data_IF_712037568881
#
_entry.id   IF_712037568881
#
_cell.length_a   1.000
_cell.length_b   1.000
_cell.length_c   1.000
_cell.angle_alpha   90.00
_cell.angle_beta   90.00
_cell.angle_gamma   90.00
#
_symmetry.space_group_name_H-M   'P 1'
#
loop_
_entity.id
_entity.type
_entity.pdbx_description
1 polymer ?
#
# COMPACT_ATOMS: atom_id res chain seq x y z
N UNK A 1 -30.93 6.05 -1.82
CA UNK A 1 -29.47 5.70 -1.87
C UNK A 1 -28.78 6.58 -3.05
N UNK A 2 -27.51 7.47 -2.75
CA UNK A 2 -26.92 8.33 -3.41
C UNK A 2 -25.80 8.96 -2.99
N UNK A 3 -25.39 8.82 -1.87
CA UNK A 3 -23.83 9.20 -0.93
C UNK A 3 -23.01 8.21 -0.91
N UNK A 4 -23.07 7.10 -1.60
CA UNK A 4 -21.72 6.19 -1.62
C UNK A 4 -20.54 6.11 -2.52
N UNK A 5 -21.41 6.87 -3.70
CA UNK A 5 -20.20 7.04 -4.87
C UNK A 5 -18.91 7.95 -4.22
N UNK A 6 -18.94 8.98 -3.98
CA UNK A 6 -17.60 9.75 -3.19
C UNK A 6 -17.30 9.44 -2.29
N UNK A 7 -17.26 8.80 -1.28
CA UNK A 7 -16.49 8.31 -0.49
C UNK A 7 -15.15 6.98 -0.85
N UNK A 8 -15.63 6.88 -1.87
CA UNK A 8 -14.80 5.43 -2.15
C UNK A 8 -13.64 6.05 -3.55
N UNK A 9 -13.73 7.42 -4.28
CA UNK A 9 -12.73 8.14 -5.07
C UNK A 9 -11.89 9.01 -4.08
N UNK A 10 -10.57 8.41 -4.37
CA UNK A 10 -8.83 8.83 -4.01
C UNK A 10 -9.34 10.16 -4.86
N UNK A 11 -8.74 11.28 -4.65
CA UNK A 11 -8.42 12.57 -5.57
C UNK A 11 -7.01 11.96 -6.11
N UNK A 12 -7.25 12.62 -7.63
CA UNK A 12 -6.82 11.85 -9.10
C UNK A 12 -5.45 12.41 -8.86
N UNK A 13 -5.10 13.19 -8.09
CA UNK A 13 -3.21 13.93 -8.09
C UNK A 13 -2.64 12.40 -6.59
N UNK A 14 -3.51 12.19 -5.70
CA UNK A 14 -3.42 11.21 -5.26
C UNK A 14 -3.12 10.12 -5.66
N UNK A 15 -3.75 9.64 -6.45
CA UNK A 15 -4.29 8.42 -6.93
C UNK A 15 -3.34 8.66 -7.88
N UNK A 16 -3.14 9.01 -8.96
CA UNK A 16 -1.59 9.07 -10.01
C UNK A 16 -0.07 9.13 -9.09
N UNK A 17 0.07 9.49 -8.02
CA UNK A 17 1.11 9.67 -7.10
C UNK A 17 1.52 8.32 -6.59
N UNK A 18 0.55 7.94 -5.81
CA UNK A 18 0.35 6.31 -5.60
C UNK A 18 0.48 5.36 -6.47
N UNK A 19 0.08 5.03 -7.83
CA UNK A 19 0.73 4.53 -9.08
C UNK A 19 2.01 4.63 -9.64
N UNK A 20 2.46 5.99 -9.85
CA UNK A 20 3.82 5.87 -9.84
C UNK A 20 5.01 5.14 -8.53
N UNK A 21 4.12 5.55 -7.23
CA UNK A 21 4.89 4.71 -6.28
C UNK A 21 4.84 3.18 -6.16
N UNK A 22 3.74 2.59 -6.37
CA UNK A 22 3.28 1.12 -6.73
C UNK A 22 4.19 1.09 -8.35
N UNK A 23 4.69 1.38 -9.04
CA UNK A 23 5.00 0.88 -10.17
C UNK A 23 6.25 0.54 -9.75
N UNK A 24 6.78 1.68 -9.87
CA UNK A 24 8.66 1.11 -9.16
C UNK A 24 8.67 0.46 -7.44
N UNK A 25 8.08 0.26 -7.38
CA UNK A 25 8.10 -0.54 -6.20
C UNK A 25 8.00 -2.14 -6.88
N UNK A 26 6.92 -1.82 -7.91
CA UNK A 26 6.71 -3.24 -8.49
C UNK A 26 8.11 -4.04 -9.02
N UNK A 27 9.34 -2.87 -10.28
CA UNK A 27 10.06 -3.41 -10.99
C UNK A 27 10.83 -3.65 -9.66
N UNK A 28 10.95 -3.32 -8.41
CA UNK A 28 11.96 -3.92 -7.25
C UNK A 28 11.89 -4.89 -6.65
N UNK A 29 10.67 -5.32 -6.80
CA UNK A 29 10.03 -6.67 -5.89
C UNK A 29 10.72 -7.92 -5.91
N UNK A 30 10.90 -8.29 -4.88
CA UNK A 30 12.16 -10.25 -5.26
C UNK A 30 11.05 -10.92 -5.55
N UNK A 31 9.57 -10.71 -5.47
CA UNK A 31 9.00 -12.48 -6.32
C UNK A 31 7.64 -11.55 -6.26
N UNK A 32 7.43 -11.18 -7.92
CA UNK A 32 6.18 -10.11 -7.65
C UNK A 32 5.46 -11.24 -8.15
N UNK A 33 5.03 -12.49 -7.84
CA UNK A 33 3.86 -13.69 -7.79
C UNK A 33 3.43 -13.67 -6.48
N UNK A 34 4.21 -13.11 -5.62
CA UNK A 34 3.91 -13.23 -4.04
C UNK A 34 3.54 -12.76 -3.40
N UNK A 35 3.96 -11.19 -4.26
CA UNK A 35 3.79 -9.96 -3.15
C UNK A 35 2.45 -9.26 -3.56
N UNK A 36 2.00 -8.59 -2.31
CA UNK A 36 0.76 -8.40 -2.37
C UNK A 36 0.58 -7.11 -2.20
N UNK A 37 -0.08 -5.86 -1.99
CA UNK A 37 -0.62 -4.49 -1.97
C UNK A 37 -1.33 -4.91 -0.44
N UNK A 38 -1.42 -4.64 0.68
CA UNK A 38 -1.80 -4.94 1.65
C UNK A 38 -2.48 -3.43 2.45
N UNK A 39 -3.82 -3.34 2.62
CA UNK A 39 -4.43 -1.79 2.69
C UNK A 39 -5.64 -2.22 4.04
N UNK A 40 -6.23 -1.16 4.53
CA UNK A 40 -7.12 -1.30 5.43
C UNK A 40 -8.12 -1.55 4.84
N UNK A 41 -9.81 -2.17 5.36
CA UNK A 41 -10.44 -3.22 4.42
C UNK A 41 -11.11 -2.10 3.73
N UNK A 42 -11.16 -0.82 4.40
CA UNK A 42 -11.96 0.37 3.36
C UNK A 42 -11.33 0.62 2.61
N UNK A 43 -9.92 0.99 2.52
CA UNK A 43 -9.32 1.30 1.43
C UNK A 43 -8.95 0.09 0.20
N UNK A 44 -9.25 -1.07 0.38
CA UNK A 44 -9.29 -2.05 -0.60
C UNK A 44 -10.15 -1.85 -1.64
N UNK A 45 -11.50 -1.27 -1.56
CA UNK A 45 -12.01 -1.12 -2.73
C UNK A 45 -11.39 -0.01 -3.97
N UNK A 46 -11.04 1.02 -3.19
CA UNK A 46 -10.97 2.06 -3.76
C UNK A 46 -9.13 1.98 -4.31
N UNK A 47 -8.51 1.28 -3.75
CA UNK A 47 -6.99 1.10 -4.00
C UNK A 47 -7.35 -0.26 -5.61
N UNK A 48 -8.08 -1.38 -5.46
CA UNK A 48 -7.97 -1.99 -6.36
C UNK A 48 -8.77 -1.48 -7.56
N UNK A 49 -9.41 -0.36 -7.68
CA UNK A 49 -9.92 0.38 -8.88
C UNK A 49 -8.73 1.18 -9.64
N UNK A 50 -8.09 1.81 -8.37
CA UNK A 50 -6.46 2.35 -8.65
C UNK A 50 -5.43 1.63 -9.44
N UNK A 51 -5.60 0.38 -9.33
CA UNK A 51 -4.60 -0.50 -9.70
C UNK A 51 -4.87 -0.76 -10.93
N UNK A 52 -6.09 -1.57 -11.42
CA UNK A 52 -6.74 -1.78 -12.21
C UNK A 52 -6.80 -0.69 -13.31
N UNK A 53 -7.28 0.39 -13.12
CA UNK A 53 -7.03 1.10 -13.94
C UNK A 53 -5.62 1.57 -14.44
N UNK A 54 -4.51 1.38 -13.77
CA UNK A 54 -2.89 1.72 -13.53
C UNK A 54 -2.49 0.31 -14.58
N UNK A 55 -3.25 -0.54 -14.79
CA UNK A 55 -2.90 -1.60 -15.57
C UNK A 55 -1.68 -2.58 -14.64
N UNK A 56 -1.74 -2.34 -13.15
CA UNK A 56 -0.83 -2.92 -12.48
C UNK A 56 -1.24 -4.61 -12.08
N UNK A 57 -0.60 -5.53 -12.29
CA UNK A 57 -0.86 -6.93 -11.62
C UNK A 57 -0.37 -7.27 -10.32
N UNK A 58 -1.33 -5.89 -9.47
CA UNK A 58 -0.58 -6.24 -7.61
C UNK A 58 -2.01 -6.92 -7.32
N UNK A 59 -2.09 -7.96 -6.37
CA UNK A 59 -2.80 -8.30 -5.74
C UNK A 59 -3.23 -7.82 -4.53
N UNK A 60 -4.57 -6.80 -3.97
CA UNK A 60 -5.10 -6.25 -3.03
C UNK A 60 -5.58 -6.65 -2.11
N UNK A 61 -5.01 -6.79 -0.45
CA UNK A 61 -5.78 -7.58 0.35
C UNK A 61 -6.06 -6.91 1.40
N UNK A 62 -6.62 -7.04 2.46
CA UNK A 62 -7.06 -7.00 3.54
C UNK A 62 -6.73 -7.61 4.55
N UNK A 63 -5.78 -7.41 5.87
CA UNK A 63 -6.16 -8.09 7.05
C UNK A 63 -6.91 -9.04 7.31
N UNK A 64 -8.27 -8.48 7.35
CA UNK A 64 -9.49 -9.63 7.05
C UNK A 64 -9.50 -10.09 6.10
N UNK A 65 -8.60 -10.63 5.35
CA UNK A 65 -8.62 -11.55 4.30
C UNK A 65 -7.34 -12.44 4.22
N UNK A 66 -6.89 -12.16 5.30
CA UNK A 66 -5.14 -13.14 5.30
C UNK A 66 -5.98 -13.74 6.95
N UNK A 67 -5.42 -15.20 6.47
CA UNK A 67 -5.44 -16.21 7.81
C UNK A 67 -4.59 -15.46 8.52
N UNK A 68 -4.63 -15.90 10.00
CA UNK A 68 -3.79 -15.81 11.17
C UNK A 68 -2.16 -16.65 11.19
N UNK A 69 -2.34 -17.57 10.25
CA UNK A 69 -1.80 -18.48 10.20
C UNK A 69 -0.22 -18.22 9.07
N UNK A 70 -0.44 -16.85 8.24
CA UNK A 70 0.32 -16.06 7.46
C UNK A 70 1.45 -15.37 7.78
N UNK A 71 2.76 -15.66 7.82
CA UNK A 71 3.56 -14.48 8.29
C UNK A 71 3.51 -13.66 6.87
N UNK A 72 3.32 -12.46 7.25
CA UNK A 72 3.34 -11.14 6.55
C UNK A 72 5.23 -10.72 6.87
N UNK A 73 5.66 -10.36 5.76
CA UNK A 73 7.20 -9.30 5.34
C UNK A 73 6.82 -8.46 4.81
N UNK A 74 6.62 -7.08 5.68
CA UNK A 74 6.46 -5.81 4.22
C UNK A 74 7.90 -5.42 3.81
N UNK A 75 7.98 -5.63 2.40
CA UNK A 75 9.01 -5.80 1.26
C UNK A 75 9.17 -4.31 0.37
N UNK A 76 7.85 -3.65 0.94
CA UNK A 76 8.33 -1.93 0.60
C UNK A 76 6.65 -1.41 1.21
N UNK A 77 6.71 -0.20 1.46
CA UNK A 77 5.59 0.92 1.81
C UNK A 77 5.21 1.74 0.57
N UNK A 78 3.98 2.35 0.87
CA UNK A 78 4.17 3.56 -0.39
C UNK A 78 3.26 4.90 0.37
N UNK A 79 4.10 5.61 0.89
CA UNK A 79 4.04 6.67 1.51
C UNK A 79 3.40 7.81 0.62
N UNK A 80 2.22 8.29 0.90
CA UNK A 80 1.09 9.96 0.36
C UNK A 80 2.10 11.03 1.11
N UNK A 81 3.13 11.15 2.22
CA UNK A 81 3.81 11.83 2.78
C UNK A 81 5.24 12.40 1.64
N UNK A 82 5.29 11.74 0.76
CA UNK A 82 6.72 11.75 0.04
C UNK A 82 5.72 12.59 -1.26
N UNK A 83 4.47 12.96 -1.85
CA UNK A 83 3.72 13.43 -2.73
C UNK A 83 3.90 15.03 -2.46
N UNK A 84 4.46 15.43 -1.22
CA UNK A 84 4.39 17.08 -0.72
C UNK A 84 6.02 16.91 -0.60
N UNK A 85 6.58 17.41 -1.58
CA UNK A 85 8.66 17.46 -1.19
C UNK A 85 8.44 18.51 -0.22
N UNK A 86 8.93 16.86 0.84
CA UNK A 86 10.19 17.82 2.08
C UNK A 86 11.59 16.47 1.95
N UNK A 87 12.65 17.07 1.84
CA UNK A 87 13.80 15.88 1.72
C UNK A 87 13.98 15.15 2.76
N UNK A 88 14.27 13.73 2.37
CA UNK A 88 14.76 12.81 3.24
C UNK A 88 15.17 13.18 4.59
N UNK A 89 14.84 12.89 5.54
CA UNK A 89 14.95 12.30 6.99
C UNK A 89 15.57 11.08 7.11
N UNK A 90 17.08 11.06 6.78
CA UNK A 90 17.85 9.56 6.77
C UNK A 90 17.51 9.65 8.91
N UNK A 91 16.63 8.55 8.75
CA UNK A 91 16.26 7.60 10.24
C UNK A 91 15.74 6.73 9.95
N UNK A 92 16.15 5.42 10.27
CA UNK A 92 17.35 5.21 10.88
C UNK A 92 16.35 4.84 12.41
N UNK A 93 15.51 3.52 12.46
CA UNK A 93 14.74 3.16 13.98
C UNK A 93 14.68 1.98 13.58
N UNK A 94 15.65 1.17 14.53
CA UNK A 94 15.72 -0.51 14.22
C UNK A 94 15.26 -0.48 15.50
N UNK A 95 14.03 -0.93 16.18
CA UNK A 95 13.38 -0.80 17.81
C UNK A 95 13.54 -2.67 18.23
N UNK A 96 14.74 -2.27 18.95
CA UNK A 96 14.95 -3.75 19.75
C UNK A 96 14.13 -3.64 20.77
N UNK A 97 13.31 -4.69 20.57
CA UNK A 97 12.05 -5.40 21.75
C UNK A 97 12.80 -6.14 23.00
N UNK A 98 12.39 -5.31 23.64
CA UNK A 98 12.60 -5.32 25.12
C UNK A 98 11.58 -6.58 25.23
N UNK A 99 12.47 -7.60 25.80
CA UNK A 99 11.89 -8.49 26.54
C UNK A 99 12.06 -8.00 27.97
N UNK A 100 10.62 -7.71 29.05
CA UNK A 100 10.81 -8.06 30.08
C UNK A 100 10.70 -9.01 31.42
N UNK A 101 11.01 -9.63 31.86
CA UNK A 101 11.14 -10.97 32.90
C UNK A 101 10.09 -10.49 34.29
#
# INVERSE_FOLDING_TARGET
GRQDKNRDSLPDDIGRTVLVQLRRLCDVLPDPDLTVLLVHSELRRCMRRLIVRGELQLPVLSFRELATEYNLQAVGTVSLTDVIARPASRAGAVTPLATAL
#
